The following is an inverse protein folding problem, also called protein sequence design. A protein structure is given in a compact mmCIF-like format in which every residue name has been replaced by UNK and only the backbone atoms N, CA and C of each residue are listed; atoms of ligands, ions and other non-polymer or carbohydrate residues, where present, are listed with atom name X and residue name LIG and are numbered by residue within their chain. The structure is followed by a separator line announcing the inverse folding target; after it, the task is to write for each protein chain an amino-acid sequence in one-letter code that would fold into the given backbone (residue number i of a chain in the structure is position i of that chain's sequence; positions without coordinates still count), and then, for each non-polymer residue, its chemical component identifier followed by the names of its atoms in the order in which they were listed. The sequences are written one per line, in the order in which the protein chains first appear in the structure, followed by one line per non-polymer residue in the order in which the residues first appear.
data_IF_102993804114
#
_entry.id   IF_102993804114
#
_cell.length_a   1.000
_cell.length_b   1.000
_cell.length_c   1.000
_cell.angle_alpha   90.00
_cell.angle_beta   90.00
_cell.angle_gamma   90.00
#
_symmetry.space_group_name_H-M   'P 1'
#
loop_
_entity.id
_entity.type
_entity.pdbx_description
1 polymer ?
#
# COMPACT_ATOMS: atom_id res chain seq x y z
N UNK A 1 5.61 -1.91 -27.08
CA UNK A 1 4.69 -2.86 -27.84
C UNK A 1 4.41 -4.24 -26.97
N UNK A 2 4.21 -3.65 -25.51
CA UNK A 2 4.27 -4.27 -24.16
C UNK A 2 2.97 -4.13 -23.11
N UNK A 3 1.91 -3.34 -23.33
CA UNK A 3 0.73 -3.12 -22.53
C UNK A 3 0.18 -3.86 -22.17
N UNK A 4 -0.21 -5.08 -23.06
CA UNK A 4 -1.56 -5.93 -22.74
C UNK A 4 -1.55 -6.70 -21.47
N UNK A 5 0.04 -7.46 -20.79
CA UNK A 5 0.09 -8.45 -19.67
C UNK A 5 -0.26 -7.81 -18.93
N UNK A 6 0.51 -6.65 -18.21
CA UNK A 6 0.85 -6.19 -16.99
C UNK A 6 -1.00 -5.44 -16.70
N UNK A 7 -1.04 -4.66 -17.44
CA UNK A 7 -2.88 -4.32 -17.48
C UNK A 7 -3.65 -4.99 -16.99
N UNK A 8 -3.64 -6.22 -17.62
CA UNK A 8 -4.81 -7.46 -17.33
C UNK A 8 -4.33 -7.67 -15.99
N UNK A 9 -3.01 -8.12 -15.48
CA UNK A 9 -3.00 -8.44 -13.84
C UNK A 9 -3.67 -7.87 -13.25
N UNK A 10 -2.92 -6.68 -13.11
CA UNK A 10 -3.73 -5.32 -12.56
C UNK A 10 -5.30 -5.26 -12.29
N UNK A 11 -5.71 -5.44 -13.69
CA UNK A 11 -7.29 -5.22 -13.57
C UNK A 11 -8.13 -7.04 -12.73
N UNK A 12 -7.34 -7.82 -12.87
CA UNK A 12 -7.65 -8.88 -12.32
C UNK A 12 -7.50 -9.21 -10.79
N UNK A 13 -6.39 -8.20 -9.81
CA UNK A 13 -5.88 -8.32 -9.18
C UNK A 13 -6.85 -7.18 -8.22
N UNK A 14 -7.73 -5.70 -9.00
CA UNK A 14 -8.31 -5.13 -8.21
C UNK A 14 -9.94 -5.82 -8.07
N UNK A 15 -10.36 -6.01 -9.21
CA UNK A 15 -11.95 -7.22 -9.58
C UNK A 15 -11.90 -8.11 -8.29
N UNK A 16 -10.65 -8.91 -8.06
CA UNK A 16 -10.76 -9.85 -6.62
C UNK A 16 -11.18 -8.83 -5.76
N UNK A 17 -10.69 -7.98 -5.31
CA UNK A 17 -10.64 -6.78 -4.24
C UNK A 17 -11.54 -5.89 -3.98
N UNK A 18 -12.23 -5.83 -4.73
CA UNK A 18 -13.88 -5.07 -5.14
C UNK A 18 -14.81 -6.57 -4.67
N UNK A 19 -14.51 -7.77 -5.38
CA UNK A 19 -15.73 -8.61 -4.69
C UNK A 19 -15.29 -9.18 -3.33
N UNK A 20 -14.09 -9.21 -3.20
CA UNK A 20 -14.25 -9.53 -1.15
C UNK A 20 -14.42 -8.26 -1.01
N UNK A 21 -14.28 -6.96 -0.97
CA UNK A 21 -14.57 -6.38 0.07
C UNK A 21 -16.69 -6.05 0.12
N UNK A 22 -17.04 -6.39 -1.16
CA UNK A 22 -18.30 -6.84 -0.97
C UNK A 22 -18.83 -7.89 -0.42
N UNK A 23 -18.19 -9.12 0.23
CA UNK A 23 -18.68 -10.58 0.55
C UNK A 23 -18.30 -9.73 2.40
N UNK A 24 -17.28 -8.81 2.53
CA UNK A 24 -16.81 -8.14 3.89
C UNK A 24 -18.00 -8.26 4.77
N UNK A 25 -17.70 -8.51 6.03
CA UNK A 25 -18.81 -7.88 7.12
C UNK A 25 -18.14 -6.81 6.90
N UNK A 26 -19.42 -5.88 7.62
CA UNK A 26 -19.38 -4.21 7.78
C UNK A 26 -18.40 -4.08 9.02
N UNK A 27 -17.28 -3.23 9.03
CA UNK A 27 -17.02 -2.78 10.57
C UNK A 27 -15.94 -3.93 10.65
N UNK A 28 -15.14 -4.63 10.39
CA UNK A 28 -14.29 -5.46 10.29
C UNK A 28 -13.16 -4.96 10.00
N UNK A 29 -11.52 -5.41 11.00
CA UNK A 29 -10.47 -4.83 10.62
C UNK A 29 -10.41 -5.31 8.71
N UNK A 30 -10.58 -6.30 8.74
CA UNK A 30 -10.50 -6.94 6.79
C UNK A 30 -11.37 -5.71 5.96
N UNK A 31 -12.82 -5.24 6.34
CA UNK A 31 -13.54 -4.06 5.51
C UNK A 31 -12.72 -2.98 5.48
N UNK A 32 -12.02 -2.32 6.40
CA UNK A 32 -11.29 -1.02 6.55
C UNK A 32 -9.73 -1.41 5.96
N UNK A 33 -9.52 -2.53 5.67
CA UNK A 33 -8.24 -2.30 4.79
C UNK A 33 -8.74 -2.98 3.80
N UNK A 34 -10.12 -3.08 3.28
CA UNK A 34 -10.32 -3.39 1.90
C UNK A 34 -11.17 -2.20 1.14
N UNK A 35 -11.50 -1.08 2.23
CA UNK A 35 -11.51 -0.19 1.91
C UNK A 35 -10.73 0.84 1.54
N UNK A 36 -9.84 1.16 2.53
CA UNK A 36 -8.56 1.76 2.76
C UNK A 36 -7.80 1.39 0.86
N UNK A 37 -7.57 0.29 0.68
CA UNK A 37 -6.96 -0.47 -0.54
C UNK A 37 -7.58 0.31 -1.85
N UNK A 38 -9.11 -0.05 -1.78
CA UNK A 38 -9.61 0.69 -2.91
C UNK A 38 -9.57 2.25 -3.21
N UNK A 39 -9.55 2.93 -2.33
CA UNK A 39 -9.09 4.22 -2.33
C UNK A 39 -7.94 4.86 -2.25
N UNK A 40 -6.87 3.92 -2.23
CA UNK A 40 -5.42 4.06 -2.86
C UNK A 40 -5.17 3.63 -4.23
N UNK A 41 -6.50 3.07 -4.59
CA UNK A 41 -5.94 2.12 -6.22
C UNK A 41 -5.13 3.01 -7.59
N UNK A 42 -5.64 4.41 -6.79
CA UNK A 42 -4.99 5.49 -8.31
C UNK A 42 -3.95 5.54 -7.64
N UNK A 43 -3.36 5.69 -6.84
CA UNK A 43 -1.85 5.92 -6.10
C UNK A 43 -1.16 4.96 -6.72
N UNK A 44 -1.65 3.69 -6.25
CA UNK A 44 -0.91 2.13 -6.46
C UNK A 44 -0.65 1.64 -8.23
N UNK A 45 -1.69 2.46 -8.77
CA UNK A 45 -1.52 2.46 -10.53
C UNK A 45 -0.33 2.99 -10.90
N UNK A 46 0.27 4.24 -10.41
CA UNK A 46 1.61 5.22 -10.56
C UNK A 46 2.94 4.55 -10.53
N UNK A 47 2.95 3.48 -9.68
CA UNK A 47 4.07 2.93 -9.32
C UNK A 47 3.86 1.31 -10.09
N UNK A 48 3.09 1.20 -11.20
CA UNK A 48 3.31 0.78 -12.02
C UNK A 48 3.41 0.60 -13.01
N UNK A 49 2.92 2.17 -13.57
CA UNK A 49 3.05 2.55 -14.51
C UNK A 49 4.34 3.35 -14.68
N UNK A 50 4.61 3.94 -13.84
CA UNK A 50 6.25 4.61 -13.69
C UNK A 50 7.03 3.75 -12.57
N UNK A 51 7.73 2.88 -13.52
CA UNK A 51 9.01 2.00 -12.88
C UNK A 51 10.02 2.90 -11.59
N UNK A 52 10.61 4.18 -12.39
CA UNK A 52 11.63 4.90 -11.21
C UNK A 52 11.22 5.22 -9.98
N UNK A 53 9.86 4.86 -9.63
CA UNK A 53 9.13 4.88 -8.02
C UNK A 53 9.57 4.42 -7.44
N UNK A 54 10.20 4.29 -6.43
CA UNK A 54 10.36 3.21 -5.29
C UNK A 54 9.08 2.99 -4.58
N UNK A 55 8.47 2.01 -4.41
CA UNK A 55 7.14 1.60 -3.71
C UNK A 55 7.20 1.53 -2.57
N UNK A 56 8.84 1.61 -1.69
CA UNK A 56 8.90 1.55 -0.61
C UNK A 56 9.06 2.86 -0.14
N UNK A 57 8.28 2.73 0.97
CA UNK A 57 8.69 4.17 1.89
C UNK A 57 9.76 4.60 2.93
N UNK A 58 11.13 3.70 3.16
CA UNK A 58 12.20 3.69 3.87
C UNK A 58 12.56 4.73 4.07
N UNK A 59 12.98 5.53 2.62
CA UNK A 59 13.67 6.81 2.97
C UNK A 59 12.22 7.91 3.47
N UNK A 60 11.46 7.85 3.34
CA UNK A 60 10.74 8.91 4.04
C UNK A 60 10.52 8.64 5.62
N UNK A 61 10.58 7.29 6.20
CA UNK A 61 10.53 6.80 7.43
C UNK A 61 11.67 7.59 7.81
N UNK A 62 13.26 7.24 7.08
CA UNK A 62 14.39 7.10 7.36
C UNK A 62 14.71 8.85 7.89
N UNK A 63 13.71 9.51 6.55
CA UNK A 63 14.24 11.18 6.97
C UNK A 63 13.37 11.78 7.96
N UNK A 64 11.86 11.19 8.39
CA UNK A 64 10.69 11.56 9.62
C UNK A 64 11.52 10.77 10.82
N UNK A 65 12.31 9.97 11.21
CA UNK A 65 12.19 9.25 12.48
C UNK A 65 13.63 10.05 13.24
N UNK A 66 14.56 10.49 12.78
CA UNK A 66 15.11 11.22 13.85
C UNK A 66 13.82 12.70 14.73
N UNK A 67 13.22 13.33 13.68
CA UNK A 67 11.65 13.89 14.07
C UNK A 67 10.91 13.72 15.31
N UNK A 68 10.68 12.07 14.97
CA UNK A 68 9.78 11.39 15.85
C UNK A 68 10.33 10.97 16.75
N UNK A 69 11.68 10.31 16.74
CA UNK A 69 11.87 9.48 17.86
C UNK A 69 12.47 10.26 19.45
N UNK A 70 12.88 11.76 18.87
CA UNK A 70 12.81 12.51 20.22
C UNK A 70 12.09 12.93 20.83
N UNK A 71 10.29 12.29 21.09
CA UNK A 71 9.62 11.97 22.09
C UNK A 71 8.90 10.39 22.26
N UNK A 72 9.82 10.16 23.41
CA UNK A 72 9.33 8.94 24.22
C UNK A 72 9.66 7.45 23.49
N UNK A 73 10.74 7.45 22.84
CA UNK A 73 11.35 5.90 22.44
C UNK A 73 12.50 5.33 22.48
N UNK A 74 13.51 5.33 23.47
CA UNK A 74 14.77 4.54 23.35
C UNK A 74 14.09 2.99 24.13
N UNK A 75 14.04 2.17 22.99
CA UNK A 75 13.52 0.76 23.39
C UNK A 75 12.69 -0.29 22.83
N UNK A 76 12.97 -0.28 21.49
CA UNK A 76 12.61 -1.54 21.02
C UNK A 76 12.86 -1.80 18.97
N UNK A 77 14.31 -1.31 19.10
CA UNK A 77 14.53 -1.30 17.75
C UNK A 77 14.69 -2.74 17.24
N UNK A 78 13.81 -2.91 16.39
CA UNK A 78 13.76 -4.32 15.89
C UNK A 78 12.06 -3.89 15.06
N UNK A 79 12.19 -2.79 14.53
CA UNK A 79 11.40 -2.65 13.31
C UNK A 79 13.08 -3.05 12.17
N UNK A 80 12.99 -4.13 11.72
CA UNK A 80 13.99 -4.40 10.54
C UNK A 80 13.02 -4.30 9.69
N UNK A 81 12.80 -4.17 8.58
CA UNK A 81 12.29 -4.17 7.14
C UNK A 81 11.61 -5.64 7.00
#
# INVERSE_FOLDING_TARGET
MSRNSADRTISVCWYYVRKCAKVAVDKTKLSEALKYSINQEEKLRVYLEDGRIEISNNRAENAIRPFCVGRRYVLNLFMCC
#
